data_IF_102019143355
#
_entry.id   IF_102019143355
#
_cell.length_a   1.000
_cell.length_b   1.000
_cell.length_c   1.000
_cell.angle_alpha   90.00
_cell.angle_beta   90.00
_cell.angle_gamma   90.00
#
_symmetry.space_group_name_H-M   'P 1'
#
loop_
_entity.id
_entity.type
_entity.pdbx_description
1 polymer ?
#
# COMPACT_ATOMS: atom_id res chain seq x y z
N UNK A 1 13.91 67.65 -31.26
CA UNK A 1 13.18 66.31 -30.87
C UNK A 1 13.94 64.68 -30.37
N UNK A 2 14.68 65.01 -30.49
CA UNK A 2 15.82 63.64 -30.19
C UNK A 2 15.59 63.04 -28.32
N UNK A 3 15.12 64.28 -27.21
CA UNK A 3 14.61 63.97 -26.10
C UNK A 3 13.74 63.00 -25.77
N UNK A 4 12.67 63.15 -26.51
CA UNK A 4 11.32 62.39 -26.26
C UNK A 4 11.66 60.67 -26.78
N UNK A 5 12.83 60.48 -27.09
CA UNK A 5 13.00 58.96 -28.00
C UNK A 5 13.89 58.67 -26.59
N UNK A 6 14.54 59.07 -25.79
CA UNK A 6 15.25 58.50 -24.92
C UNK A 6 14.92 58.42 -23.73
N UNK A 7 13.45 59.06 -23.32
CA UNK A 7 12.62 58.90 -22.13
C UNK A 7 11.82 57.93 -22.30
N UNK A 8 11.60 57.59 -23.38
CA UNK A 8 10.32 56.27 -23.57
C UNK A 8 11.36 54.71 -23.52
N UNK A 9 12.77 54.63 -24.03
CA UNK A 9 13.53 53.63 -24.08
C UNK A 9 13.75 53.10 -22.50
N UNK A 10 14.19 54.16 -22.05
CA UNK A 10 14.51 54.11 -20.20
C UNK A 10 13.28 53.36 -19.43
N UNK A 11 12.27 54.06 -19.65
CA UNK A 11 10.88 53.62 -19.21
C UNK A 11 10.40 51.99 -19.97
N UNK A 12 10.78 51.77 -20.86
CA UNK A 12 10.41 50.06 -21.24
C UNK A 12 11.61 49.33 -21.11
N UNK A 13 13.02 49.63 -20.88
CA UNK A 13 13.79 48.96 -20.32
C UNK A 13 13.72 48.96 -18.73
N UNK A 14 12.72 49.52 -17.87
CA UNK A 14 12.72 49.62 -16.43
C UNK A 14 11.71 48.38 -16.13
N UNK A 15 10.53 48.64 -17.51
CA UNK A 15 9.20 47.68 -17.53
C UNK A 15 9.44 46.37 -17.72
N UNK A 16 10.07 45.99 -18.80
CA UNK A 16 10.81 44.60 -19.00
C UNK A 16 11.58 43.82 -18.04
N UNK A 17 12.30 44.61 -17.23
CA UNK A 17 13.38 43.75 -16.13
C UNK A 17 12.44 43.61 -15.00
N UNK A 18 11.22 44.37 -14.40
CA UNK A 18 10.64 44.10 -13.35
C UNK A 18 9.38 43.23 -13.99
N UNK A 19 9.17 42.92 -14.99
CA UNK A 19 7.88 41.60 -15.14
C UNK A 19 9.38 40.40 -15.47
N UNK A 20 10.48 40.88 -16.14
CA UNK A 20 11.42 39.15 -15.86
C UNK A 20 11.77 38.78 -14.51
N UNK A 21 12.24 39.55 -13.60
CA UNK A 21 12.30 39.37 -12.29
C UNK A 21 10.61 38.90 -11.39
N UNK A 22 9.76 39.20 -11.96
CA UNK A 22 8.10 39.02 -11.59
C UNK A 22 8.19 37.24 -11.82
N UNK A 23 8.72 36.74 -12.66
CA UNK A 23 8.64 35.89 -13.39
C UNK A 23 8.62 34.66 -12.78
N UNK A 24 10.19 35.47 -12.30
CA UNK A 24 11.43 33.86 -12.00
C UNK A 24 11.28 33.87 -10.51
N UNK A 25 10.63 34.33 -9.81
CA UNK A 25 9.88 34.30 -8.74
C UNK A 25 8.36 33.67 -8.25
N UNK A 26 7.59 33.97 -9.12
CA UNK A 26 6.49 32.43 -9.52
C UNK A 26 6.77 31.76 -9.69
N UNK A 27 7.88 31.28 -10.72
CA UNK A 27 8.35 30.04 -10.91
C UNK A 27 9.37 28.97 -10.13
N UNK A 28 10.01 29.44 -9.17
CA UNK A 28 10.95 29.50 -8.13
C UNK A 28 10.24 29.10 -7.07
N UNK A 29 8.94 29.08 -7.04
CA UNK A 29 8.32 29.48 -5.43
C UNK A 29 7.05 28.42 -6.01
N UNK A 30 6.55 28.40 -6.73
CA UNK A 30 5.98 27.26 -7.93
C UNK A 30 6.49 25.97 -7.77
N UNK A 31 7.62 25.70 -8.03
CA UNK A 31 8.40 24.82 -8.56
C UNK A 31 9.09 24.15 -6.67
N UNK A 32 9.46 25.15 -5.92
CA UNK A 32 9.57 24.41 -4.68
C UNK A 32 8.51 24.19 -3.46
N UNK A 33 7.51 24.72 -3.88
CA UNK A 33 6.21 24.02 -3.18
C UNK A 33 5.83 22.28 -3.97
N UNK A 34 5.48 22.19 -5.26
CA UNK A 34 5.82 20.82 -5.78
C UNK A 34 6.72 19.78 -5.26
N UNK A 35 7.98 20.33 -5.40
CA UNK A 35 9.14 19.26 -5.06
C UNK A 35 9.05 19.30 -3.02
N UNK A 36 8.34 20.21 -1.95
CA UNK A 36 8.00 19.96 -0.80
C UNK A 36 7.30 18.89 -0.67
N UNK A 37 6.57 18.66 -1.34
CA UNK A 37 5.25 17.79 -1.32
C UNK A 37 5.50 15.93 -1.59
N UNK A 38 6.37 15.28 -0.71
CA UNK A 38 6.17 13.70 -0.48
C UNK A 38 7.62 13.55 -0.90
N UNK A 39 8.77 13.54 0.03
CA UNK A 39 9.90 12.85 0.83
C UNK A 39 9.08 11.94 1.63
N UNK A 40 7.76 10.99 1.02
CA UNK A 40 7.51 9.91 1.46
C UNK A 40 8.94 8.85 0.52
N UNK A 41 9.66 8.80 0.77
CA UNK A 41 10.50 7.68 0.46
C UNK A 41 9.60 6.39 1.25
N UNK A 42 8.74 5.55 0.00
CA UNK A 42 8.55 4.49 0.81
C UNK A 42 9.80 3.49 0.90
N UNK A 43 10.59 3.70 1.92
CA UNK A 43 11.22 2.34 2.22
C UNK A 43 10.77 1.26 1.73
N UNK A 44 11.46 0.47 1.36
CA UNK A 44 11.55 -0.72 0.78
C UNK A 44 11.03 -1.82 2.00
N UNK A 45 10.11 -2.64 2.17
CA UNK A 45 10.35 -3.49 3.28
C UNK A 45 11.24 -4.28 3.48
N UNK A 46 11.90 -4.44 4.45
CA UNK A 46 12.86 -5.71 4.59
C UNK A 46 13.01 -6.47 3.68
N UNK A 47 13.50 -6.83 2.92
CA UNK A 47 13.40 -8.04 2.13
C UNK A 47 13.75 -9.32 2.97
N UNK A 48 14.14 -9.15 3.79
CA UNK A 48 15.01 -10.51 4.51
C UNK A 48 13.88 -10.84 6.05
N UNK A 49 12.20 -9.72 5.75
CA UNK A 49 11.41 -10.00 6.73
C UNK A 49 10.48 -11.29 6.49
N UNK A 50 10.37 -12.18 7.10
CA UNK A 50 9.52 -13.33 6.57
C UNK A 50 8.50 -13.56 7.61
N UNK A 51 7.21 -14.10 7.24
CA UNK A 51 5.98 -14.51 7.71
C UNK A 51 5.94 -16.06 7.79
N UNK A 52 5.45 -16.80 8.74
CA UNK A 52 5.08 -18.34 9.25
C UNK A 52 4.00 -18.81 8.34
N UNK A 53 3.86 -19.70 7.75
CA UNK A 53 3.00 -20.92 7.38
C UNK A 53 3.31 -21.86 7.59
N UNK A 54 1.79 -22.40 8.65
CA UNK A 54 1.80 -23.81 9.02
C UNK A 54 0.99 -24.71 9.10
N UNK A 55 0.85 -25.98 9.76
CA UNK A 55 -0.53 -26.22 9.90
C UNK A 55 -0.61 -27.54 8.69
N UNK A 56 -1.90 -27.05 8.22
CA UNK A 56 -2.31 -28.46 6.99
C UNK A 56 -1.21 -27.94 5.87
N UNK A 57 -0.49 -27.63 5.60
CA UNK A 57 0.25 -27.62 4.47
C UNK A 57 1.30 -28.70 4.20
N UNK A 58 1.57 -29.45 3.02
CA UNK A 58 2.35 -30.27 2.12
C UNK A 58 3.31 -29.74 2.42
N UNK A 59 4.19 -30.67 3.42
CA UNK A 59 5.70 -30.44 3.80
C UNK A 59 6.03 -29.51 4.97
N UNK A 60 4.88 -29.07 5.76
CA UNK A 60 4.63 -29.22 7.34
C UNK A 60 4.40 -27.50 7.59
N UNK A 61 6.01 -26.62 7.64
CA UNK A 61 6.04 -25.61 7.99
C UNK A 61 6.88 -24.69 6.81
N UNK A 62 6.64 -23.38 6.60
CA UNK A 62 7.43 -22.72 5.68
C UNK A 62 7.80 -21.29 6.31
N UNK A 63 8.58 -20.37 6.13
CA UNK A 63 8.55 -19.26 5.99
C UNK A 63 8.71 -18.35 4.22
N UNK A 64 8.11 -17.47 4.50
CA UNK A 64 7.85 -16.86 3.23
C UNK A 64 8.44 -15.48 3.53
N UNK A 65 9.57 -15.12 2.87
CA UNK A 65 10.15 -14.11 2.85
C UNK A 65 9.64 -12.72 2.13
N UNK A 66 9.69 -11.15 2.53
CA UNK A 66 9.45 -10.37 1.60
C UNK A 66 9.16 -10.13 0.33
N UNK A 67 10.83 -10.88 0.20
CA UNK A 67 11.46 -10.91 -1.51
C UNK A 67 10.36 -11.54 -2.34
N UNK A 68 10.19 -12.34 -1.83
CA UNK A 68 9.15 -13.62 -2.58
C UNK A 68 8.15 -13.44 -2.84
N UNK A 69 7.23 -12.17 -1.86
CA UNK A 69 6.36 -12.14 -1.54
C UNK A 69 6.00 -10.48 -3.17
N UNK A 70 6.88 -9.74 -2.73
CA UNK A 70 7.60 -9.03 -3.87
C UNK A 70 7.35 -9.06 -5.53
N UNK A 71 8.19 -10.75 -5.44
CA UNK A 71 8.15 -11.20 -6.89
C UNK A 71 7.02 -11.97 -7.17
N UNK A 72 6.27 -12.20 -6.48
CA UNK A 72 4.79 -12.94 -7.39
C UNK A 72 3.51 -11.63 -7.84
N UNK A 73 2.56 -12.26 -8.59
CA UNK A 73 1.43 -12.17 -9.30
C UNK A 73 1.26 -10.95 -8.55
N UNK A 74 0.93 -9.34 -8.78
CA UNK A 74 0.18 -8.77 -7.78
C UNK A 74 -1.22 -8.66 -8.29
N UNK A 75 -2.02 -8.10 -7.24
CA UNK A 75 -3.49 -7.94 -7.40
C UNK A 75 -3.51 -6.79 -6.74
N UNK A 76 -4.31 -5.33 -7.25
CA UNK A 76 -4.66 -3.89 -7.19
C UNK A 76 -5.82 -3.09 -7.44
N UNK A 77 -6.56 -2.98 -6.28
CA UNK A 77 -7.89 -2.65 -6.32
C UNK A 77 -7.94 -1.83 -5.10
N UNK A 78 -9.38 -0.43 -5.44
CA UNK A 78 -9.71 0.16 -4.25
C UNK A 78 -10.65 -0.58 -3.72
N UNK A 79 -10.89 -0.64 -2.26
CA UNK A 79 -11.56 -1.17 -1.15
C UNK A 79 -11.95 -0.40 -0.53
N UNK A 80 -13.17 -0.33 -0.04
CA UNK A 80 -14.38 0.57 0.89
C UNK A 80 -13.69 -0.40 2.47
N UNK A 81 -13.10 0.30 3.16
CA UNK A 81 -12.91 -0.42 4.67
C UNK A 81 -14.26 0.58 5.73
N UNK A 82 -15.01 -0.33 5.96
CA UNK A 82 -15.48 -0.58 7.11
C UNK A 82 -15.41 -0.77 8.20
N UNK A 83 -15.34 0.21 9.51
CA UNK A 83 -14.87 0.03 10.67
C UNK A 83 -15.20 0.81 11.66
N UNK A 84 -14.52 1.23 12.32
CA UNK A 84 -14.91 2.45 13.24
C UNK A 84 -14.83 3.61 12.54
N UNK A 85 -14.24 3.94 11.69
CA UNK A 85 -14.57 5.12 10.39
C UNK A 85 -14.11 4.60 9.18
N UNK A 86 -15.07 4.52 8.20
CA UNK A 86 -14.83 4.12 7.03
C UNK A 86 -14.13 4.90 6.14
N UNK A 87 -13.34 4.21 4.94
CA UNK A 87 -12.53 4.59 4.06
C UNK A 87 -12.61 3.86 3.21
N UNK A 88 -12.12 4.28 1.69
CA UNK A 88 -11.78 4.09 0.69
C UNK A 88 -9.96 3.82 0.35
N UNK A 89 -9.31 2.50 -0.14
CA UNK A 89 -7.97 3.21 -0.10
C UNK A 89 -7.64 1.94 -1.20
N UNK A 90 -6.58 2.35 -2.22
CA UNK A 90 -6.22 1.29 -2.73
C UNK A 90 -5.32 0.47 -2.14
N UNK A 91 -5.33 -1.02 -2.46
CA UNK A 91 -4.42 -2.02 -1.81
C UNK A 91 -4.12 -2.46 -3.18
N UNK A 92 -2.38 -2.83 -3.06
CA UNK A 92 -1.71 -4.22 -3.92
C UNK A 92 -1.11 -5.00 -2.84
N UNK A 93 -1.49 -5.93 -3.65
CA UNK A 93 -0.86 -7.38 -2.75
C UNK A 93 -0.74 -8.64 -3.44
N UNK A 94 -1.01 -10.07 -3.01
CA UNK A 94 -0.98 -11.19 -3.38
C UNK A 94 -2.23 -11.40 -3.69
N UNK A 95 -2.92 -12.25 -4.70
CA UNK A 95 -4.55 -12.92 -4.17
C UNK A 95 -4.29 -13.97 -3.07
N UNK A 96 -5.30 -14.23 -1.70
CA UNK A 96 -5.02 -15.35 -1.20
C UNK A 96 -5.37 -17.00 -1.59
N UNK A 97 -5.98 -17.05 -2.85
CA UNK A 97 -6.08 -18.11 -3.55
C UNK A 97 -4.87 -18.51 -4.70
N UNK A 98 -3.99 -17.36 -5.11
CA UNK A 98 -3.05 -17.98 -6.09
C UNK A 98 -1.85 -18.19 -4.88
N UNK A 99 -1.95 -17.55 -4.24
CA UNK A 99 -0.75 -17.63 -2.80
C UNK A 99 -1.10 -19.54 -1.92
N UNK A 100 -2.20 -19.60 -1.69
CA UNK A 100 -2.49 -20.97 -0.94
C UNK A 100 -2.44 -21.82 -2.08
N UNK A 101 -2.56 -21.68 -3.11
CA UNK A 101 -2.61 -23.16 -4.49
C UNK A 101 -1.44 -23.19 -4.93
N UNK A 102 -0.11 -22.01 -5.77
CA UNK A 102 0.78 -21.81 -6.80
C UNK A 102 1.62 -22.00 -5.76
N UNK A 103 1.74 -21.15 -4.46
CA UNK A 103 2.99 -21.13 -3.46
C UNK A 103 2.96 -21.94 -1.98
N UNK A 104 1.92 -21.99 -1.55
CA UNK A 104 2.06 -22.66 -0.47
C UNK A 104 2.17 -24.39 -0.32
N UNK A 105 0.84 -25.07 -1.35
CA UNK A 105 0.11 -26.19 -1.54
C UNK A 105 -0.33 -26.69 -0.44
N UNK A 106 -1.40 -25.82 -0.61
CA UNK A 106 -2.80 -26.28 1.34
C UNK A 106 -2.83 -27.41 1.08
N UNK A 107 -2.83 -28.23 1.93
CA UNK A 107 -3.46 -29.90 2.08
C UNK A 107 -5.05 -29.88 1.67
N UNK A 108 -5.66 -30.32 1.00
CA UNK A 108 -6.91 -30.57 0.65
C UNK A 108 -7.85 -30.88 1.90
N UNK A 109 -7.15 -31.36 3.20
CA UNK A 109 -8.01 -31.70 4.04
C UNK A 109 -8.01 -30.31 5.11
N UNK A 110 -7.59 -29.52 4.89
CA UNK A 110 -7.83 -28.32 5.11
C UNK A 110 -8.74 -27.71 5.17
N UNK A 111 -9.85 -27.06 6.08
CA UNK A 111 -10.66 -26.60 6.04
C UNK A 111 -10.90 -25.25 6.22
N UNK A 112 -9.96 -24.73 7.30
CA UNK A 112 -10.00 -23.71 7.82
C UNK A 112 -8.50 -22.81 7.38
N UNK A 113 -8.91 -21.19 7.41
CA UNK A 113 -7.50 -20.94 7.21
C UNK A 113 -6.86 -19.59 8.79
N UNK A 114 -6.32 -19.25 9.45
CA UNK A 114 -6.16 -19.01 10.40
C UNK A 114 -5.06 -17.17 10.18
N UNK A 115 -5.15 -16.38 10.19
CA UNK A 115 -4.49 -15.12 9.93
C UNK A 115 -4.30 -14.37 11.16
N UNK A 116 -2.71 -14.55 11.71
CA UNK A 116 -2.73 -13.76 13.36
C UNK A 116 -1.50 -12.77 13.13
N UNK A 117 -2.16 -11.74 13.53
CA UNK A 117 -1.05 -10.51 13.71
C UNK A 117 0.13 -10.32 14.53
N UNK A 118 1.04 -9.62 14.45
CA UNK A 118 1.82 -9.37 15.31
C UNK A 118 1.68 -8.81 17.20
N UNK A 119 0.38 -8.43 16.99
CA UNK A 119 -0.47 -8.03 18.52
C UNK A 119 -1.47 -9.45 18.91
N UNK A 120 -1.52 -10.55 18.66
CA UNK A 120 -1.98 -11.45 18.85
C UNK A 120 -3.79 -11.65 18.58
N UNK A 121 -3.85 -10.57 17.38
CA UNK A 121 -5.20 -10.40 17.05
C UNK A 121 -5.19 -11.61 15.85
N UNK A 122 -6.49 -12.37 15.69
CA UNK A 122 -6.22 -13.56 14.71
C UNK A 122 -7.96 -13.06 14.29
N UNK A 123 -8.07 -13.85 12.84
CA UNK A 123 -9.50 -13.93 12.52
C UNK A 123 -9.06 -15.30 11.56
N UNK A 124 -10.25 -16.58 12.06
CA UNK A 124 -10.31 -17.22 10.67
C UNK A 124 -11.33 -17.45 10.28
N UNK A 125 -11.12 -18.09 8.62
CA UNK A 125 -12.00 -18.05 7.81
C UNK A 125 -12.07 -19.76 7.26
N UNK A 126 -13.56 -19.86 7.11
CA UNK A 126 -13.45 -21.58 5.85
C UNK A 126 -12.31 -20.98 4.79
N UNK A 127 -11.96 -22.33 4.44
CA UNK A 127 -11.06 -22.03 3.52
C UNK A 127 -11.75 -22.38 2.29
N UNK A 128 -12.41 -23.07 2.02
CA UNK A 128 -13.16 -22.71 0.70
C UNK A 128 -14.21 -21.32 0.48
N UNK A 129 -14.39 -20.55 1.08
CA UNK A 129 -14.38 -19.14 1.33
C UNK A 129 -13.70 -18.29 0.61
N UNK A 130 -12.58 -18.92 0.79
CA UNK A 130 -11.18 -17.87 0.91
C UNK A 130 -10.81 -18.33 -1.08
N UNK A 131 -10.43 -19.81 -1.43
CA UNK A 131 -10.29 -20.01 -2.40
C UNK A 131 -10.73 -19.29 -3.42
N UNK A 132 -12.49 -19.39 -3.36
CA UNK A 132 -13.23 -18.93 -4.25
C UNK A 132 -13.56 -17.92 -4.44
N UNK A 133 -12.60 -16.70 -3.41
CA UNK A 133 -12.72 -15.19 -3.85
C UNK A 133 -11.21 -14.70 -4.56
N UNK A 134 -11.73 -14.42 -5.56
CA UNK A 134 -10.69 -13.33 -6.18
C UNK A 134 -10.14 -12.30 -5.90
N UNK A 135 -10.96 -11.61 -4.87
CA UNK A 135 -10.57 -10.21 -4.17
C UNK A 135 -9.96 -9.95 -3.03
N UNK A 136 -9.58 -11.32 -2.46
CA UNK A 136 -9.29 -11.27 -1.20
C UNK A 136 -7.56 -10.84 -1.26
N UNK A 137 -7.01 -10.22 -0.73
CA UNK A 137 -5.25 -10.25 -0.61
C UNK A 137 -4.51 -10.02 0.23
N UNK A 138 -3.66 -10.23 0.67
CA UNK A 138 -2.77 -10.09 1.80
C UNK A 138 -1.92 -8.91 1.16
N UNK A 139 -2.26 -7.75 0.97
CA UNK A 139 -1.81 -6.47 1.35
C UNK A 139 0.14 -6.30 1.40
N UNK A 140 1.01 -5.49 0.91
CA UNK A 140 2.03 -4.80 1.27
C UNK A 140 2.27 -3.26 0.55
N UNK A 141 1.05 -2.86 -0.07
CA UNK A 141 1.18 -1.65 -0.43
C UNK A 141 -0.23 -0.83 -0.33
N UNK A 142 -0.18 -0.05 0.18
CA UNK A 142 -0.88 1.21 0.76
C UNK A 142 -1.33 2.66 -0.42
N UNK A 143 -2.17 3.01 -0.76
CA UNK A 143 -1.93 4.12 -1.80
C UNK A 143 -0.76 4.34 -2.52
N UNK A 144 -0.28 3.64 -3.08
CA UNK A 144 1.29 3.75 -3.76
C UNK A 144 2.16 3.61 -2.81
N UNK A 145 2.03 3.44 -1.28
CA UNK A 145 3.10 3.64 -0.35
C UNK A 145 3.37 1.57 0.26
N UNK A 146 4.98 1.21 0.08
CA UNK A 146 4.84 0.19 1.03
C UNK A 146 4.73 0.11 2.37
N UNK A 147 3.76 -0.71 2.83
CA UNK A 147 3.30 -0.86 4.11
C UNK A 147 5.14 -0.73 5.27
N UNK A 148 4.92 -0.54 6.35
CA UNK A 148 6.17 -0.55 6.97
C UNK A 148 5.89 -1.38 8.09
N UNK A 149 7.19 -1.35 9.01
CA UNK A 149 6.91 -2.11 10.01
C UNK A 149 6.45 -1.49 11.19
N UNK A 150 6.24 -1.91 12.77
CA UNK A 150 6.16 -1.41 13.88
C UNK A 150 7.29 -0.15 14.19
N UNK A 151 8.66 -0.69 13.94
CA UNK A 151 9.82 -0.34 14.37
C UNK A 151 9.64 0.89 13.84
N UNK A 152 9.42 1.41 12.33
CA UNK A 152 9.43 2.06 11.29
C UNK A 152 8.35 3.21 11.73
N UNK A 153 7.26 3.04 12.73
CA UNK A 153 6.10 3.84 13.13
C UNK A 153 5.14 3.62 11.59
N UNK A 154 5.54 2.48 10.93
CA UNK A 154 4.40 1.20 10.44
C UNK A 154 2.59 0.33 11.43
N UNK A 155 2.44 -0.13 10.74
CA UNK A 155 0.68 -1.28 10.75
C UNK A 155 1.60 -2.16 10.55
N UNK A 156 2.75 -2.86 10.71
CA UNK A 156 3.32 -4.21 10.00
C UNK A 156 3.64 -4.39 8.34
N UNK A 157 3.85 -5.06 7.67
CA UNK A 157 4.34 -5.13 6.45
C UNK A 157 3.24 -5.67 5.57
N UNK A 158 2.20 -6.90 6.02
CA UNK A 158 1.62 -7.44 5.24
C UNK A 158 0.28 -7.14 6.31
N UNK A 159 -1.22 -6.96 5.21
CA UNK A 159 -2.31 -6.67 5.85
C UNK A 159 -2.91 -7.63 4.73
N UNK A 160 -4.11 -8.37 5.72
CA UNK A 160 -4.93 -8.78 4.93
C UNK A 160 -6.00 -8.49 4.34
N UNK A 161 -6.60 -8.22 3.53
CA UNK A 161 -7.97 -6.92 2.99
C UNK A 161 -8.61 -8.19 2.29
N UNK A 162 -10.21 -7.77 2.86
CA UNK A 162 -11.39 -8.41 2.45
C UNK A 162 -12.05 -7.22 2.22
N UNK A 163 -12.69 -7.29 0.75
CA UNK A 163 -13.71 -6.03 0.86
C UNK A 163 -15.18 -6.68 1.72
N UNK A 164 -15.81 -5.63 1.49
CA UNK A 164 -17.65 -5.45 2.26
C UNK A 164 -18.24 -6.43 1.00
N UNK A 165 -19.27 -7.33 1.70
CA UNK A 165 -19.90 -8.00 0.77
C UNK A 165 -21.30 -6.97 0.66
N UNK A 166 -21.34 -6.25 1.07
CA UNK A 166 -22.79 -5.56 1.02
C UNK A 166 -22.09 -4.18 1.80
N UNK A 167 -23.45 -3.07 1.63
CA UNK A 167 -23.30 -1.54 2.60
C UNK A 167 -23.45 -2.07 3.85
N UNK A 168 -24.22 -3.14 4.40
CA UNK A 168 -23.84 -3.40 6.20
C UNK A 168 -23.00 -4.09 6.53
N UNK A 169 -22.28 -4.67 5.75
CA UNK A 169 -20.77 -5.22 6.29
C UNK A 169 -19.72 -4.76 6.67
N UNK A 170 -19.42 -4.11 7.85
CA UNK A 170 -18.41 -3.98 8.92
C UNK A 170 -17.52 -5.00 8.61
N UNK A 171 -16.28 -5.08 7.57
CA UNK A 171 -15.47 -5.80 7.06
C UNK A 171 -14.24 -5.41 7.63
N UNK A 172 -13.67 -4.21 8.55
CA UNK A 172 -12.90 -4.16 9.11
C UNK A 172 -12.39 -4.62 10.01
N UNK A 173 -12.83 -5.59 10.73
CA UNK A 173 -12.61 -6.37 11.60
C UNK A 173 -11.67 -7.79 10.96
N UNK A 174 -12.40 -7.98 9.70
CA UNK A 174 -11.89 -9.50 8.98
C UNK A 174 -10.66 -8.93 8.45
N UNK A 175 -9.81 -7.28 8.25
CA UNK A 175 -8.72 -7.03 7.49
C UNK A 175 -7.52 -6.94 9.23
N UNK A 176 -7.11 -7.96 8.72
CA UNK A 176 -5.90 -8.49 10.06
C UNK A 176 -4.29 -7.46 9.50
N UNK A 177 -4.31 -6.56 10.25
CA UNK A 177 -3.02 -5.95 9.84
C UNK A 177 -2.03 -6.53 10.73
N UNK A 178 -0.81 -6.62 10.17
CA UNK A 178 0.32 -6.62 10.91
C UNK A 178 0.49 -8.90 10.57
N UNK A 179 0.25 -9.18 9.68
CA UNK A 179 0.28 -10.50 9.59
C UNK A 179 1.17 -11.21 10.01
N UNK A 180 1.77 -11.66 10.70
CA UNK A 180 2.98 -12.87 10.92
C UNK A 180 2.87 -14.18 10.45
N UNK A 181 1.95 -14.57 10.66
CA UNK A 181 1.16 -16.00 10.65
C UNK A 181 0.19 -16.33 10.17
N UNK A 182 -0.13 -17.45 9.08
CA UNK A 182 -0.50 -17.95 8.46
C UNK A 182 -1.12 -19.76 9.14
N UNK A 183 -1.62 -20.13 9.57
CA UNK A 183 -2.34 -21.54 10.06
C UNK A 183 -3.31 -22.23 9.46
N UNK A 184 -3.29 -23.36 8.27
CA UNK A 184 -4.29 -24.48 8.08
C UNK A 184 -4.46 -25.14 9.10
N UNK A 185 -5.99 -25.55 8.93
CA UNK A 185 -6.45 -26.54 9.86
C UNK A 185 -7.63 -27.54 9.55
#
# INVERSE_FOLDING_TARGET
>A
MVKRMSEKSIQVTRLVLVIIFSVVILTGTGVGIWVGVRNNSSSYPNPTWSFKVSGNIVGGEINITMQTMLSLPFYEQVYTIKAKTNYDALFKGVQLSYLFTEVIDVDPSAKNVTFSAWDGYSWTFNLSEVLNNDTYILAYMKEGQYLTSYLEGGNGYLWLIVPAKNPTDFNGQRCVKSVTEIIFA
#
